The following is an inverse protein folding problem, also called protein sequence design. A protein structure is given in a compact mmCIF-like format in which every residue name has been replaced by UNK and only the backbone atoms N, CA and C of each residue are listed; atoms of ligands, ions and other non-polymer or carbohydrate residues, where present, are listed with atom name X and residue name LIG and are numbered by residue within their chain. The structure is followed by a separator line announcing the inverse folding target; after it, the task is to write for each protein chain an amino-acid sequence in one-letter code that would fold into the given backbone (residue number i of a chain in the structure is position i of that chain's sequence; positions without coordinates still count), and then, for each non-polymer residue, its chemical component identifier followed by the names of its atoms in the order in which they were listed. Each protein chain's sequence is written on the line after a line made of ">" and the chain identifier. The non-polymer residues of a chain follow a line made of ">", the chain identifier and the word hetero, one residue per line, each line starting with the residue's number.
data_IF_035174716963
#
_entry.id   IF_035174716963
#
_cell.length_a   1.000
_cell.length_b   1.000
_cell.length_c   1.000
_cell.angle_alpha   90.00
_cell.angle_beta   90.00
_cell.angle_gamma   90.00
#
_symmetry.space_group_name_H-M   'P 1'
#
loop_
_entity.id
_entity.type
_entity.pdbx_description
1 polymer ?
#
# COMPACT_ATOMS: atom_id res chain seq x y z
N UNK A 1 -26.97 8.04 -38.98
CA UNK A 1 -26.34 8.60 -37.60
C UNK A 1 -26.90 7.79 -36.26
N UNK A 2 -26.65 6.37 -36.11
CA UNK A 2 -27.22 5.66 -35.39
C UNK A 2 -26.18 4.41 -35.24
N UNK A 3 -25.01 3.71 -35.14
CA UNK A 3 -23.90 3.01 -35.41
C UNK A 3 -23.07 3.99 -34.47
N UNK A 4 -22.62 4.75 -34.80
CA UNK A 4 -21.53 5.28 -33.84
C UNK A 4 -22.01 5.79 -32.63
N UNK A 5 -23.27 5.94 -32.18
CA UNK A 5 -24.14 6.08 -30.67
C UNK A 5 -24.19 4.94 -30.03
N UNK A 6 -24.18 3.65 -30.55
CA UNK A 6 -24.15 2.47 -29.77
C UNK A 6 -22.72 2.61 -29.37
N UNK A 7 -21.67 2.20 -30.54
CA UNK A 7 -20.45 2.15 -30.02
C UNK A 7 -19.80 2.86 -29.44
N UNK A 8 -20.29 3.81 -28.87
CA UNK A 8 -19.76 5.13 -27.53
C UNK A 8 -20.61 4.87 -26.35
N UNK A 9 -21.86 4.50 -26.42
CA UNK A 9 -22.68 4.00 -25.10
C UNK A 9 -21.85 2.27 -24.31
N UNK A 10 -21.43 1.62 -25.60
CA UNK A 10 -20.42 0.36 -25.49
C UNK A 10 -19.38 0.68 -24.65
N UNK A 11 -18.54 1.36 -24.82
CA UNK A 11 -17.70 1.98 -24.30
C UNK A 11 -17.91 2.43 -22.97
N UNK A 12 -18.51 3.74 -23.11
CA UNK A 12 -18.85 4.22 -21.70
C UNK A 12 -19.22 2.99 -20.62
N UNK A 13 -20.24 2.23 -20.54
CA UNK A 13 -20.60 1.31 -19.81
C UNK A 13 -19.44 -0.09 -19.78
N UNK A 14 -18.62 -0.32 -20.69
CA UNK A 14 -17.02 -0.65 -20.45
C UNK A 14 -16.37 -0.49 -19.48
N UNK A 15 -16.35 1.08 -19.51
CA UNK A 15 -15.07 1.61 -18.88
C UNK A 15 -16.18 1.95 -17.47
N UNK A 16 -17.23 2.24 -17.37
CA UNK A 16 -18.15 2.16 -15.79
C UNK A 16 -18.12 0.89 -14.96
N UNK A 17 -18.36 -0.03 -15.76
CA UNK A 17 -17.81 -1.71 -15.47
C UNK A 17 -16.50 -2.11 -15.17
N UNK A 18 -15.44 -1.47 -15.87
CA UNK A 18 -14.20 -1.17 -15.92
C UNK A 18 -13.94 -0.48 -14.22
N UNK A 19 -14.19 0.43 -14.09
CA UNK A 19 -13.90 1.50 -13.01
C UNK A 19 -14.54 0.66 -11.43
N UNK A 20 -15.89 0.21 -11.94
CA UNK A 20 -16.65 -0.62 -10.82
C UNK A 20 -15.65 -2.00 -10.76
N UNK A 21 -15.49 -2.76 -11.43
CA UNK A 21 -14.76 -3.55 -11.05
C UNK A 21 -13.52 -3.74 -10.30
N UNK A 22 -12.40 -2.55 -10.64
CA UNK A 22 -11.39 -1.88 -10.31
C UNK A 22 -11.37 -1.37 -8.69
N UNK A 23 -12.91 -0.67 -8.56
CA UNK A 23 -13.15 -0.27 -6.81
C UNK A 23 -13.24 -1.61 -6.13
N UNK A 24 -13.82 -2.25 -6.66
CA UNK A 24 -14.34 -3.66 -5.96
C UNK A 24 -12.87 -4.80 -5.63
N UNK A 25 -11.99 -4.63 -6.49
CA UNK A 25 -10.79 -5.19 -6.21
C UNK A 25 -10.13 -4.55 -5.38
N UNK A 26 -10.14 -3.34 -5.28
CA UNK A 26 -9.17 -2.79 -4.13
C UNK A 26 -9.89 -2.53 -3.03
N UNK A 27 -11.09 -2.41 -2.74
CA UNK A 27 -11.83 -3.11 -1.52
C UNK A 27 -12.25 -4.43 -1.40
N UNK A 28 -11.67 -5.28 -1.89
CA UNK A 28 -11.50 -6.59 -1.30
C UNK A 28 -10.43 -7.17 -0.81
N UNK A 29 -9.47 -6.49 -1.45
CA UNK A 29 -7.56 -6.16 -1.18
C UNK A 29 -7.69 -5.79 0.13
N UNK A 30 -8.36 -4.51 -0.30
CA UNK A 30 -8.28 -3.51 1.60
C UNK A 30 -8.88 -4.32 2.66
N UNK A 31 -9.68 -4.94 2.42
CA UNK A 31 -10.68 -6.12 3.30
C UNK A 31 -9.82 -7.16 3.79
N UNK A 32 -9.08 -7.91 2.57
CA UNK A 32 -8.37 -8.85 3.19
C UNK A 32 -7.03 -8.70 4.13
N UNK A 33 -5.80 -7.91 3.51
CA UNK A 33 -5.25 -6.53 3.98
C UNK A 33 -5.34 -6.64 5.48
N UNK A 34 -6.39 -5.89 6.07
CA UNK A 34 -6.97 -5.50 7.45
C UNK A 34 -7.53 -6.58 7.73
N UNK A 35 -8.39 -7.48 7.31
CA UNK A 35 -8.04 -8.92 7.95
C UNK A 35 -6.91 -10.17 8.80
N UNK A 36 -5.66 -10.10 7.50
CA UNK A 36 -4.60 -10.13 7.88
C UNK A 36 -4.00 -9.68 9.25
N UNK A 37 -4.01 -7.94 9.18
CA UNK A 37 -3.45 -7.22 10.53
C UNK A 37 -3.61 -8.13 12.20
N UNK A 38 -4.86 -8.87 12.02
CA UNK A 38 -5.20 -9.59 13.64
C UNK A 38 -4.54 -10.57 13.65
N UNK A 39 -3.28 -11.26 13.10
CA UNK A 39 -2.78 -12.65 13.02
C UNK A 39 -0.82 -12.13 12.97
N UNK A 40 -0.35 -11.66 14.10
CA UNK A 40 0.95 -11.90 14.30
C UNK A 40 1.80 -10.40 14.74
N UNK A 41 2.63 -10.37 14.48
CA UNK A 41 3.39 -9.64 14.80
C UNK A 41 3.87 -8.33 13.48
N UNK A 42 2.41 -8.00 13.37
CA UNK A 42 2.30 -7.17 11.78
C UNK A 42 3.14 -6.08 11.75
N UNK A 43 3.79 -5.55 12.77
CA UNK A 43 4.98 -4.18 12.99
C UNK A 43 6.05 -4.61 13.20
N UNK A 44 6.71 -6.33 13.46
CA UNK A 44 7.97 -6.13 13.92
C UNK A 44 8.44 -7.08 12.11
N UNK A 45 7.18 -7.79 11.36
CA UNK A 45 7.32 -7.99 9.86
C UNK A 45 7.51 -6.93 9.75
N UNK A 46 7.01 -5.74 9.08
CA UNK A 46 7.34 -4.53 8.83
C UNK A 46 8.65 -4.17 8.98
N UNK A 47 9.41 -4.02 10.23
CA UNK A 47 10.05 -3.33 10.31
C UNK A 47 11.74 -4.07 10.12
N UNK A 48 11.32 -5.74 9.90
CA UNK A 48 12.35 -6.37 9.65
C UNK A 48 12.32 -6.42 8.09
N UNK A 49 11.35 -6.44 7.32
CA UNK A 49 11.51 -6.22 5.83
C UNK A 49 12.15 -4.86 5.49
N UNK A 50 12.06 -3.77 6.73
CA UNK A 50 12.26 -2.47 6.22
C UNK A 50 14.43 -2.15 6.35
N UNK A 51 14.58 -2.90 7.42
CA UNK A 51 15.78 -3.08 7.64
C UNK A 51 16.68 -4.18 6.73
N UNK A 52 16.07 -5.15 6.05
CA UNK A 52 16.76 -5.86 4.99
C UNK A 52 16.89 -5.06 3.75
N UNK A 53 16.00 -4.28 3.59
CA UNK A 53 15.90 -3.60 2.45
C UNK A 53 16.94 -2.42 2.42
N UNK A 54 17.37 -1.63 3.04
CA UNK A 54 17.97 -0.77 4.01
C UNK A 54 19.42 -0.99 4.89
N UNK A 55 19.77 -2.35 4.82
CA UNK A 55 20.97 -2.94 5.65
C UNK A 55 22.06 -1.94 5.43
N UNK A 56 22.34 -1.62 4.09
CA UNK A 56 23.58 -0.75 3.65
C UNK A 56 23.66 0.91 4.05
N UNK A 57 22.14 1.36 4.01
CA UNK A 57 21.77 2.71 4.40
C UNK A 57 21.86 3.10 5.72
N UNK A 58 22.71 3.63 6.24
CA UNK A 58 22.66 3.85 8.01
C UNK A 58 21.54 5.14 8.49
N UNK A 59 21.11 5.88 7.41
CA UNK A 59 20.69 7.01 7.31
C UNK A 59 19.06 6.56 7.21
N UNK A 60 18.58 5.38 6.23
CA UNK A 60 17.64 4.96 6.60
C UNK A 60 17.48 4.41 7.58
N UNK A 61 18.48 3.34 7.92
CA UNK A 61 17.98 2.49 9.33
C UNK A 61 17.66 3.09 10.59
N UNK A 62 18.27 4.27 10.34
CA UNK A 62 18.25 5.56 11.86
C UNK A 62 16.74 5.66 11.97
N UNK A 63 16.03 5.70 11.33
CA UNK A 63 14.57 6.26 10.81
C UNK A 63 14.07 5.53 10.73
N UNK A 64 14.23 3.89 10.78
CA UNK A 64 13.50 2.32 10.89
C UNK A 64 13.37 2.43 12.11
N UNK A 65 14.35 2.48 12.98
CA UNK A 65 14.84 2.76 14.63
C UNK A 65 13.99 3.19 15.34
N UNK A 66 14.04 4.69 14.84
CA UNK A 66 13.21 5.80 15.37
C UNK A 66 11.71 5.61 15.30
N UNK A 67 10.84 4.91 14.04
CA UNK A 67 9.71 4.84 13.63
C UNK A 67 9.66 3.50 14.57
N UNK A 68 10.48 2.48 14.63
CA UNK A 68 9.77 1.21 15.67
C UNK A 68 9.43 1.79 16.70
N UNK A 69 9.95 3.10 17.23
CA UNK A 69 10.40 3.03 18.84
C UNK A 69 9.09 4.42 19.14
N UNK A 70 8.99 5.25 17.76
CA UNK A 70 8.01 6.69 18.36
C UNK A 70 6.68 6.57 17.36
N UNK A 71 6.57 5.61 16.69
CA UNK A 71 5.19 5.91 15.75
C UNK A 71 4.22 5.68 17.01
N UNK A 72 3.18 6.16 16.24
CA UNK A 72 1.43 5.98 16.53
C UNK A 72 0.36 6.68 15.58
N UNK A 73 -0.41 5.92 15.84
CA UNK A 73 -1.55 6.13 14.65
C UNK A 73 -2.04 7.38 14.29
N UNK A 74 -1.75 8.94 15.01
CA UNK A 74 -1.84 10.45 15.03
C UNK A 74 -0.81 10.50 13.93
N UNK A 75 0.29 9.87 14.10
CA UNK A 75 1.44 10.68 13.53
C UNK A 75 2.05 9.49 11.80
N UNK A 76 0.63 8.55 11.72
CA UNK A 76 0.97 7.83 10.47
C UNK A 76 1.65 8.41 9.48
N UNK A 77 0.20 9.60 9.06
CA UNK A 77 0.51 10.48 8.02
C UNK A 77 1.75 10.82 7.50
N UNK A 78 2.42 11.41 9.12
CA UNK A 78 3.95 12.51 9.18
C UNK A 78 4.98 11.25 8.86
N UNK A 79 4.63 9.84 9.51
CA UNK A 79 6.02 9.27 9.37
C UNK A 79 5.52 8.22 7.18
N UNK A 80 4.57 8.95 6.68
CA UNK A 80 4.56 8.56 5.42
C UNK A 80 5.03 9.73 4.45
N UNK A 81 4.67 11.11 4.82
CA UNK A 81 5.01 12.04 3.98
C UNK A 81 6.37 12.62 4.54
N UNK A 82 6.86 12.20 5.76
CA UNK A 82 8.82 12.42 5.85
C UNK A 82 9.35 11.65 5.04
N UNK A 83 10.52 12.24 4.48
CA UNK A 83 11.18 11.35 3.26
C UNK A 83 12.12 10.03 3.95
N UNK A 84 11.38 9.29 4.01
CA UNK A 84 11.44 8.25 4.65
C UNK A 84 11.72 6.72 3.70
N UNK A 85 12.13 5.67 4.55
CA UNK A 85 12.29 4.14 3.76
C UNK A 85 10.61 3.90 3.70
N UNK A 86 9.79 4.45 4.59
CA UNK A 86 8.48 3.65 4.34
C UNK A 86 7.48 4.52 2.70
N UNK A 87 7.46 6.19 2.71
CA UNK A 87 6.96 6.38 1.46
C UNK A 87 7.85 5.42 0.26
N UNK A 88 9.02 5.47 0.11
CA UNK A 88 9.52 4.86 -0.72
C UNK A 88 9.47 3.63 -1.20
N UNK A 89 9.87 2.28 0.11
CA UNK A 89 9.48 1.13 -0.28
C UNK A 89 8.02 1.15 -0.95
N UNK A 90 6.57 1.48 0.47
CA UNK A 90 5.28 1.30 -0.23
C UNK A 90 4.70 1.47 -1.53
N UNK A 91 5.25 3.02 -1.66
CA UNK A 91 4.89 3.62 -3.17
C UNK A 91 5.43 2.38 -4.17
N UNK A 92 7.16 1.96 -3.83
CA UNK A 92 7.42 1.28 -4.94
C UNK A 92 6.45 -0.07 -4.79
N UNK A 93 6.56 -0.62 -3.92
CA UNK A 93 5.36 -1.93 -3.89
C UNK A 93 4.27 -1.84 -4.62
N UNK A 94 3.52 -1.22 -4.14
CA UNK A 94 2.07 -0.19 -4.74
C UNK A 94 2.20 -0.49 -6.56
N UNK A 95 3.77 0.26 -7.16
CA UNK A 95 3.63 0.69 -8.48
C UNK A 95 3.70 -0.73 -9.43
N UNK A 96 4.80 -1.55 -8.31
CA UNK A 96 5.22 -2.20 -9.23
C UNK A 96 4.12 -3.94 -8.46
N UNK A 97 3.42 -3.70 -8.02
CA UNK A 97 2.20 -4.52 -7.25
C UNK A 97 3.17 -5.65 -6.92
N UNK A 98 3.74 -5.10 -6.06
CA UNK A 98 4.98 -6.58 -5.04
C UNK A 98 4.00 -7.02 -4.06
N UNK A 99 3.39 -8.11 -3.99
CA UNK A 99 2.54 -8.49 -2.95
C UNK A 99 3.03 -8.68 -1.63
N UNK A 100 3.97 -9.20 -1.80
CA UNK A 100 4.57 -9.64 -0.03
C UNK A 100 5.12 -8.22 0.56
N UNK A 101 5.45 -7.22 0.00
CA UNK A 101 5.66 -6.38 0.53
C UNK A 101 4.78 -5.12 0.81
N UNK A 102 3.65 -5.24 0.20
CA UNK A 102 2.39 -4.62 0.36
C UNK A 102 1.85 -5.38 1.39
N UNK A 103 2.14 -6.94 2.01
CA UNK A 103 1.09 -7.50 2.77
C UNK A 103 2.23 -7.34 3.79
N UNK A 104 3.60 -6.99 3.97
CA UNK A 104 4.62 -7.02 5.25
C UNK A 104 4.01 -5.54 5.69
N UNK A 105 3.53 -4.37 4.95
CA UNK A 105 2.95 -3.38 5.53
C UNK A 105 1.35 -3.27 5.85
N UNK A 106 1.39 -4.10 6.24
CA UNK A 106 -0.51 -4.87 6.64
C UNK A 106 -0.24 -3.34 8.19
N UNK A 107 0.47 -3.59 9.08
CA UNK A 107 0.43 -3.11 9.83
C UNK A 107 0.38 -1.12 9.52
N UNK A 108 1.06 -0.59 8.84
CA UNK A 108 0.79 0.19 8.53
C UNK A 108 -0.91 0.96 7.74
N UNK A 109 -1.74 0.04 7.45
CA UNK A 109 -2.75 0.39 7.01
C UNK A 109 -4.05 0.22 8.29
N UNK A 110 -3.82 0.57 9.60
CA UNK A 110 -4.42 0.58 10.63
C UNK A 110 -4.91 1.78 10.75
#
# INVERSE_FOLDING_TARGET
>A
MSIFHLSERDKTLQELTNESITSIWYRLMFTVLQSMVKYGNAKDDMVEVCQACYYDNKAQNKKIIDFEKDYSPEKAVWWYTYDSFLYRLLNKALRTQNMEIIFKFRFFYQ
#
